data_IF_553971400216
#
_entry.id   IF_553971400216
#
_cell.length_a   1.000
_cell.length_b   1.000
_cell.length_c   1.000
_cell.angle_alpha   90.00
_cell.angle_beta   90.00
_cell.angle_gamma   90.00
#
_symmetry.space_group_name_H-M   'P 1'
#
loop_
_entity.id
_entity.type
_entity.pdbx_description
1 polymer ?
#
# COMPACT_ATOMS: atom_id res chain seq x y z
N UNK A 1 0.27 -20.57 -19.45
CA UNK A 1 -0.63 -21.96 -19.17
C UNK A 1 -2.01 -21.60 -19.07
N UNK A 2 -2.53 -22.23 -19.44
CA UNK A 2 -4.16 -21.80 -20.50
C UNK A 2 -5.25 -21.84 -19.28
N UNK A 3 -6.31 -20.55 -19.57
CA UNK A 3 -6.97 -19.96 -18.65
C UNK A 3 -8.12 -20.70 -18.69
N UNK A 4 -8.44 -21.83 -17.85
CA UNK A 4 -9.75 -22.21 -18.65
C UNK A 4 -11.25 -21.26 -17.40
N UNK A 5 -11.40 -20.54 -18.19
CA UNK A 5 -12.24 -19.60 -17.69
C UNK A 5 -13.66 -20.76 -17.45
N UNK A 6 -13.85 -21.40 -16.05
CA UNK A 6 -14.64 -21.70 -15.34
C UNK A 6 -16.15 -20.72 -14.66
N UNK A 7 -17.03 -21.22 -15.30
CA UNK A 7 -18.10 -20.02 -15.24
C UNK A 7 -18.29 -19.47 -14.33
N UNK A 8 -18.03 -18.31 -13.82
CA UNK A 8 -18.58 -17.60 -12.77
C UNK A 8 -20.47 -17.66 -12.39
N UNK A 9 -20.60 -18.54 -11.73
CA UNK A 9 -21.71 -18.29 -10.79
C UNK A 9 -21.73 -17.39 -9.62
N UNK A 10 -22.70 -16.73 -9.79
CA UNK A 10 -22.92 -15.22 -8.85
C UNK A 10 -23.52 -16.12 -7.83
N UNK A 11 -23.69 -16.93 -7.29
CA UNK A 11 -24.31 -17.31 -5.82
C UNK A 11 -23.12 -17.39 -4.67
N UNK A 12 -21.84 -16.84 -4.52
CA UNK A 12 -20.68 -17.57 -4.25
C UNK A 12 -20.88 -15.90 -3.21
N UNK A 13 -20.34 -16.50 -1.57
CA UNK A 13 -20.20 -15.59 -0.29
C UNK A 13 -19.34 -13.86 -0.70
N UNK A 14 -18.42 -14.44 -1.58
CA UNK A 14 -17.84 -13.55 -2.47
C UNK A 14 -18.94 -12.00 -2.68
N UNK A 15 -20.28 -12.45 -3.32
CA UNK A 15 -21.18 -11.02 -3.40
C UNK A 15 -21.78 -10.49 -2.41
N UNK A 16 -21.12 -11.04 -0.71
CA UNK A 16 -21.92 -10.14 0.22
C UNK A 16 -20.51 -9.30 0.63
N UNK A 17 -19.36 -9.74 0.08
CA UNK A 17 -18.19 -9.18 0.82
C UNK A 17 -17.88 -7.77 0.16
N UNK A 18 -18.65 -7.24 -1.09
CA UNK A 18 -18.53 -5.75 -1.42
C UNK A 18 -18.00 -4.61 -0.57
N UNK A 19 -16.74 -4.00 -1.11
CA UNK A 19 -16.80 -3.23 -0.24
C UNK A 19 -16.96 -1.98 -0.86
N UNK A 20 -17.38 -0.90 -0.50
CA UNK A 20 -17.82 0.94 -1.31
C UNK A 20 -17.48 1.72 -0.23
N UNK A 21 -16.69 1.72 0.64
CA UNK A 21 -16.16 2.94 1.87
C UNK A 21 -15.60 2.00 2.60
N UNK A 22 -14.34 2.33 3.48
CA UNK A 22 -13.41 2.19 4.82
C UNK A 22 -14.80 1.75 5.58
N UNK A 23 -15.84 1.61 5.72
CA UNK A 23 -16.55 1.30 6.90
C UNK A 23 -17.09 -0.11 6.87
N UNK A 24 -16.75 -0.61 5.39
CA UNK A 24 -17.01 -2.18 5.35
C UNK A 24 -16.34 -2.85 5.49
N UNK A 25 -14.71 -2.18 5.81
CA UNK A 25 -13.39 -2.70 6.65
C UNK A 25 -13.52 -3.71 7.63
N UNK A 26 -14.37 -2.63 8.38
CA UNK A 26 -14.51 -2.89 10.34
C UNK A 26 -15.69 -4.13 10.20
N UNK A 27 -15.05 -4.65 11.44
CA UNK A 27 -15.77 -5.68 12.35
C UNK A 27 -16.56 -5.35 13.38
N UNK A 28 -17.52 -5.38 13.79
CA UNK A 28 -18.19 -5.03 15.38
C UNK A 28 -17.65 -5.88 15.67
N UNK A 29 -17.53 -5.42 17.91
CA UNK A 29 -17.34 -6.68 18.34
C UNK A 29 -18.82 -6.71 19.07
N UNK A 30 -19.22 -8.04 19.03
CA UNK A 30 -20.84 -8.04 19.32
C UNK A 30 -21.02 -8.06 20.90
N UNK A 31 -19.51 -7.77 21.44
CA UNK A 31 -19.95 -7.61 23.49
C UNK A 31 -19.36 -6.07 23.95
N UNK A 32 -18.85 -5.44 22.84
CA UNK A 32 -17.80 -4.15 23.03
C UNK A 32 -18.56 -2.91 22.45
N UNK A 33 -19.50 -3.28 20.71
CA UNK A 33 -19.85 -2.65 20.00
C UNK A 33 -18.99 -1.87 19.17
N UNK A 34 -17.14 -2.11 19.40
CA UNK A 34 -16.04 -1.52 19.06
C UNK A 34 -15.95 -1.98 17.50
N UNK A 35 -15.94 -1.17 16.50
CA UNK A 35 -15.61 -1.74 15.22
C UNK A 35 -13.72 -1.60 14.71
N UNK A 36 -13.37 -3.04 14.71
CA UNK A 36 -12.10 -3.12 14.37
C UNK A 36 -11.75 -3.40 12.88
N UNK A 37 -10.63 -3.02 12.69
CA UNK A 37 -10.32 -3.77 11.17
C UNK A 37 -8.95 -5.08 11.85
N UNK A 38 -9.44 -5.92 11.25
CA UNK A 38 -9.07 -7.16 11.67
C UNK A 38 -8.73 -8.42 10.30
N UNK A 39 -7.73 -7.55 9.60
CA UNK A 39 -7.04 -8.18 8.51
C UNK A 39 -6.39 -9.79 9.03
N UNK A 40 -6.43 -10.96 7.97
CA UNK A 40 -5.64 -12.09 7.91
C UNK A 40 -4.44 -12.19 8.44
N UNK A 41 -4.11 -12.66 9.63
CA UNK A 41 -2.69 -13.05 9.96
C UNK A 41 -2.29 -14.04 9.77
N UNK A 42 -0.76 -14.43 10.40
CA UNK A 42 0.17 -15.61 10.22
C UNK A 42 -0.78 -16.72 11.74
N UNK A 43 -0.95 -15.96 12.54
CA UNK A 43 -2.19 -16.67 13.41
C UNK A 43 -3.56 -16.96 13.13
N UNK A 44 -3.91 -16.77 12.19
CA UNK A 44 -5.26 -17.26 11.04
C UNK A 44 -4.80 -18.56 9.89
N UNK A 45 -3.67 -18.25 9.99
CA UNK A 45 -3.34 -19.23 8.83
C UNK A 45 -3.18 -21.14 10.33
N UNK A 46 -2.31 -20.69 11.32
CA UNK A 46 -1.81 -21.74 12.10
C UNK A 46 -3.56 -22.20 12.63
N UNK A 47 -4.79 -21.15 12.76
CA UNK A 47 -5.75 -21.71 13.00
C UNK A 47 -6.68 -22.05 12.23
N UNK A 48 -6.61 -22.18 10.95
CA UNK A 48 -6.80 -23.06 9.60
C UNK A 48 -6.53 -24.15 9.79
N UNK A 49 -4.94 -24.57 9.90
CA UNK A 49 -4.23 -26.01 9.63
C UNK A 49 -5.46 -26.78 10.83
N UNK A 50 -5.31 -25.89 12.42
CA UNK A 50 -6.15 -26.52 13.51
C UNK A 50 -7.53 -26.94 12.88
N UNK A 51 -8.58 -26.24 12.30
CA UNK A 51 -9.49 -27.04 12.08
C UNK A 51 -9.47 -27.76 10.66
N UNK A 52 -8.96 -27.65 9.87
CA UNK A 52 -8.83 -28.37 8.91
C UNK A 52 -8.08 -29.80 9.04
N UNK A 53 -7.62 -29.66 10.23
CA UNK A 53 -7.36 -30.83 10.90
C UNK A 53 -8.08 -31.91 11.84
N UNK A 54 -8.85 -31.01 12.38
CA UNK A 54 -9.83 -31.40 13.01
C UNK A 54 -10.98 -31.83 12.02
N UNK A 55 -11.26 -31.30 11.23
CA UNK A 55 -12.17 -31.75 10.27
C UNK A 55 -11.84 -32.95 9.52
N UNK A 56 -10.72 -32.83 8.82
CA UNK A 56 -9.88 -34.79 8.67
C UNK A 56 -10.23 -35.58 9.34
N UNK A 57 -10.36 -35.55 10.90
CA UNK A 57 -10.48 -36.28 12.01
C UNK A 57 -12.15 -37.15 11.88
N UNK A 58 -12.52 -35.66 11.56
CA UNK A 58 -14.09 -36.37 11.68
C UNK A 58 -14.73 -36.87 10.75
N UNK A 59 -13.97 -36.60 9.46
CA UNK A 59 -14.63 -36.86 8.15
C UNK A 59 -13.89 -38.65 8.15
N UNK A 60 -12.79 -38.94 8.61
CA UNK A 60 -12.04 -40.27 9.01
C UNK A 60 -12.72 -41.05 9.54
N UNK A 61 -13.35 -40.73 10.87
CA UNK A 61 -14.17 -41.25 12.10
C UNK A 61 -15.49 -41.59 11.64
N UNK A 62 -16.01 -40.94 10.48
CA UNK A 62 -17.58 -41.27 10.18
C UNK A 62 -16.85 -42.13 9.10
N UNK A 63 -16.22 -42.30 7.98
CA UNK A 63 -15.47 -43.25 7.23
C UNK A 63 -15.60 -44.88 7.74
N UNK A 64 -14.81 -44.93 8.90
CA UNK A 64 -14.71 -46.23 9.58
C UNK A 64 -15.89 -46.41 10.42
N UNK A 65 -16.62 -45.08 10.94
CA UNK A 65 -18.00 -45.96 11.32
C UNK A 65 -18.97 -46.29 10.31
N UNK A 66 -18.88 -45.83 8.98
CA UNK A 66 -20.00 -46.34 7.93
C UNK A 66 -19.06 -48.00 7.24
N UNK A 67 -17.95 -48.15 7.40
CA UNK A 67 -17.44 -49.32 7.35
C UNK A 67 -17.45 -50.36 8.16
N UNK A 68 -17.92 -50.07 9.55
CA UNK A 68 -17.67 -51.08 10.96
C UNK A 68 -19.44 -51.35 10.73
N UNK A 69 -20.46 -50.23 10.18
CA UNK A 69 -21.88 -50.58 10.17
C UNK A 69 -22.23 -51.68 8.95
N UNK A 70 -21.48 -51.34 7.81
CA UNK A 70 -21.76 -52.32 6.93
C UNK A 70 -21.19 -53.85 7.04
N UNK A 71 -20.37 -54.20 7.86
CA UNK A 71 -20.11 -55.40 7.98
C UNK A 71 -21.14 -55.88 9.23
N UNK A 72 -21.90 -55.35 9.83
CA UNK A 72 -22.68 -55.83 11.15
C UNK A 72 -24.14 -55.47 10.21
N UNK A 73 -24.69 -54.87 9.31
CA UNK A 73 -25.67 -55.22 9.10
C UNK A 73 -26.60 -53.94 10.36
N UNK A 74 -26.36 -52.98 10.58
CA UNK A 74 -27.01 -51.86 11.58
C UNK A 74 -27.48 -51.60 10.87
N UNK A 75 -29.31 -51.09 11.31
CA UNK A 75 -29.93 -50.29 10.69
C UNK A 75 -30.05 -49.14 10.74
N UNK A 76 -30.66 -48.28 9.71
CA UNK A 76 -30.87 -46.85 9.07
C UNK A 76 -30.23 -45.93 10.03
N UNK A 77 -30.95 -45.99 11.59
CA UNK A 77 -30.71 -45.41 12.47
C UNK A 77 -28.93 -45.01 13.16
N UNK A 78 -28.42 -45.54 13.06
CA UNK A 78 -26.96 -45.33 13.14
C UNK A 78 -26.25 -44.34 11.57
N UNK A 79 -26.88 -45.01 10.30
CA UNK A 79 -26.27 -44.13 9.02
C UNK A 79 -26.72 -42.54 9.74
N UNK A 80 -28.19 -42.74 9.60
CA UNK A 80 -28.90 -41.13 10.10
C UNK A 80 -27.75 -40.48 11.17
N UNK A 81 -27.70 -40.94 12.34
CA UNK A 81 -26.77 -40.41 13.51
C UNK A 81 -25.29 -39.91 12.65
N UNK A 82 -24.66 -40.78 12.38
CA UNK A 82 -22.88 -40.72 11.77
C UNK A 82 -23.14 -39.13 10.76
N UNK A 83 -24.75 -38.99 9.97
CA UNK A 83 -24.41 -37.78 8.73
C UNK A 83 -24.42 -37.02 9.81
N UNK A 84 -26.24 -37.02 10.54
CA UNK A 84 -26.28 -35.75 11.60
C UNK A 84 -25.22 -35.12 12.29
N UNK A 85 -24.24 -36.12 12.74
CA UNK A 85 -23.14 -35.27 13.35
C UNK A 85 -22.15 -34.96 12.36
N UNK A 86 -21.85 -35.83 11.38
CA UNK A 86 -20.65 -35.45 10.19
C UNK A 86 -21.86 -33.52 9.83
N UNK A 87 -22.82 -33.57 9.39
CA UNK A 87 -23.21 -32.90 8.72
C UNK A 87 -22.96 -31.32 9.72
N UNK A 88 -23.17 -31.95 10.93
CA UNK A 88 -22.78 -30.40 11.73
C UNK A 88 -21.50 -29.91 11.99
N UNK A 89 -20.33 -30.94 11.74
CA UNK A 89 -19.05 -30.66 11.62
C UNK A 89 -18.86 -29.56 10.48
N UNK A 90 -19.35 -30.02 9.15
CA UNK A 90 -19.28 -29.42 8.19
C UNK A 90 -19.71 -28.12 7.94
N UNK A 91 -20.68 -27.49 8.66
CA UNK A 91 -21.71 -26.55 8.29
C UNK A 91 -20.53 -25.52 9.78
N UNK A 92 -20.71 -26.70 10.75
CA UNK A 92 -19.80 -25.42 11.36
C UNK A 92 -18.35 -24.85 10.98
N UNK A 93 -17.69 -25.72 10.11
CA UNK A 93 -16.43 -25.60 9.80
C UNK A 93 -16.62 -24.32 8.37
N UNK A 94 -18.04 -24.78 7.56
CA UNK A 94 -18.21 -23.79 6.60
C UNK A 94 -18.49 -22.15 7.00
N UNK A 95 -18.96 -22.10 8.51
CA UNK A 95 -19.14 -20.54 9.20
C UNK A 95 -18.05 -20.53 9.28
N UNK A 96 -16.87 -20.97 9.63
CA UNK A 96 -15.12 -20.68 9.82
C UNK A 96 -14.51 -20.08 8.61
N UNK A 97 -15.02 -20.82 7.37
CA UNK A 97 -14.67 -20.63 6.02
C UNK A 97 -14.99 -18.99 5.61
N UNK A 98 -16.28 -18.91 6.06
CA UNK A 98 -16.88 -17.33 6.33
C UNK A 98 -16.24 -16.50 6.78
N UNK A 99 -15.92 -16.76 7.73
CA UNK A 99 -15.39 -15.62 9.06
C UNK A 99 -13.57 -15.57 8.17
N UNK A 100 -13.38 -16.38 7.72
CA UNK A 100 -11.86 -16.56 7.42
C UNK A 100 -12.07 -15.55 5.87
N UNK A 101 -12.39 -15.88 5.01
CA UNK A 101 -12.92 -15.31 3.81
C UNK A 101 -12.91 -14.01 3.98
N UNK A 102 -13.64 -13.32 4.53
CA UNK A 102 -13.83 -12.08 4.86
C UNK A 102 -12.44 -11.02 5.42
N UNK A 103 -11.99 -11.59 6.16
CA UNK A 103 -10.47 -11.32 6.68
C UNK A 103 -9.27 -11.30 5.38
N UNK A 104 -9.93 -12.32 4.45
CA UNK A 104 -8.84 -12.13 3.36
C UNK A 104 -8.85 -11.07 2.12
N UNK A 105 -11.08 -10.90 2.58
CA UNK A 105 -11.24 -10.24 1.32
C UNK A 105 -11.04 -8.60 1.62
N UNK A 106 -10.56 -8.03 3.21
CA UNK A 106 -10.38 -6.98 3.74
C UNK A 106 -8.79 -6.60 3.85
N UNK A 107 -7.24 -7.73 3.21
CA UNK A 107 -6.37 -7.83 3.05
C UNK A 107 -5.85 -7.46 1.58
N UNK A 108 -4.60 -6.73 2.23
CA UNK A 108 -3.84 -6.90 0.58
C UNK A 108 -2.50 -7.70 0.77
N UNK A 109 -2.42 -8.44 1.83
CA UNK A 109 -1.69 -9.23 1.80
C UNK A 109 -1.69 -11.06 1.63
N UNK A 110 -0.67 -10.94 0.11
CA UNK A 110 -1.41 -12.24 -0.39
C UNK A 110 -0.53 -13.65 0.01
N UNK A 111 1.07 -12.89 0.63
CA UNK A 111 1.50 -13.85 1.52
C UNK A 111 1.34 -15.32 2.22
N UNK A 112 -0.44 -15.03 2.40
CA UNK A 112 -1.05 -16.13 3.40
C UNK A 112 -1.95 -17.10 2.40
N UNK A 113 -2.18 -15.98 1.39
CA UNK A 113 -2.90 -17.18 0.30
C UNK A 113 -2.13 -18.60 -0.27
N UNK A 114 -0.97 -18.72 -0.32
CA UNK A 114 -0.64 -20.08 -1.02
C UNK A 114 -0.52 -20.96 0.32
N UNK A 115 0.17 -19.96 1.53
CA UNK A 115 -0.44 -21.06 2.65
C UNK A 115 -1.33 -21.81 2.63
N UNK A 116 -2.85 -21.08 2.87
CA UNK A 116 -4.12 -21.88 2.97
C UNK A 116 -4.23 -22.29 1.74
N UNK A 117 -3.71 -22.79 0.41
CA UNK A 117 -4.04 -23.28 -0.36
C UNK A 117 -3.31 -24.38 -0.12
N UNK A 118 -2.07 -24.26 0.22
CA UNK A 118 -1.41 -25.42 0.77
C UNK A 118 -1.78 -26.94 1.75
N UNK A 119 -2.53 -25.74 2.33
CA UNK A 119 -2.97 -26.36 3.81
C UNK A 119 -4.37 -27.30 3.36
N UNK A 120 -5.41 -26.57 2.79
CA UNK A 120 -5.89 -27.60 1.93
C UNK A 120 -6.36 -28.63 0.67
N UNK A 121 -5.27 -28.48 0.42
CA UNK A 121 -5.29 -29.26 -0.60
C UNK A 121 -4.60 -30.62 -0.28
N UNK A 122 -3.34 -30.50 0.99
CA UNK A 122 -2.57 -31.43 1.76
C UNK A 122 -3.79 -32.40 2.19
N UNK A 123 -4.64 -31.34 3.08
CA UNK A 123 -5.66 -31.77 3.97
C UNK A 123 -6.66 -32.54 3.64
N UNK A 124 -7.49 -31.35 3.17
CA UNK A 124 -9.30 -31.05 3.10
C UNK A 124 -9.72 -31.75 1.60
N UNK A 125 -8.69 -31.48 0.64
CA UNK A 125 -9.47 -31.54 -0.62
C UNK A 125 -9.64 -33.09 -0.83
N UNK A 126 -8.86 -33.71 -1.14
CA UNK A 126 -9.05 -35.41 -1.09
C UNK A 126 -10.25 -36.40 -0.50
N UNK A 127 -10.08 -35.72 1.36
CA UNK A 127 -11.02 -36.21 2.31
C UNK A 127 -12.54 -35.57 2.16
N UNK A 128 -12.58 -34.50 1.36
CA UNK A 128 -14.05 -34.12 0.90
C UNK A 128 -14.45 -34.48 -0.04
N UNK A 129 -13.89 -34.48 -0.99
CA UNK A 129 -14.33 -35.81 -2.50
C UNK A 129 -14.42 -36.97 -2.32
N UNK A 130 -13.67 -37.24 -0.95
CA UNK A 130 -13.84 -38.86 -0.82
C UNK A 130 -15.32 -38.64 0.04
N UNK A 131 -15.67 -38.23 0.79
CA UNK A 131 -17.11 -37.99 1.51
C UNK A 131 -17.98 -37.83 1.17
N UNK A 132 -18.18 -36.80 -0.01
CA UNK A 132 -19.13 -36.65 -0.89
C UNK A 132 -19.28 -37.67 -1.70
N UNK A 133 -18.38 -38.50 -2.27
CA UNK A 133 -18.73 -39.36 -3.11
C UNK A 133 -19.43 -40.31 -2.25
N UNK A 134 -19.02 -40.59 -1.08
CA UNK A 134 -19.71 -41.85 0.03
C UNK A 134 -20.88 -41.40 0.30
N UNK A 135 -21.40 -40.10 0.38
CA UNK A 135 -22.77 -39.36 0.39
C UNK A 135 -23.65 -39.67 -0.36
N UNK A 136 -23.35 -39.57 -1.92
CA UNK A 136 -24.19 -39.55 -3.02
C UNK A 136 -24.31 -41.29 -3.28
N UNK A 137 -23.23 -42.27 -2.69
CA UNK A 137 -23.61 -43.50 -3.28
C UNK A 137 -24.28 -44.62 -1.89
N UNK A 138 -24.46 -43.82 -0.65
CA UNK A 138 -25.70 -43.96 0.41
C UNK A 138 -26.29 -43.02 -0.06
N UNK A 139 -27.04 -42.58 -1.08
CA UNK A 139 -28.32 -41.30 -1.35
C UNK A 139 -29.14 -42.39 -2.13
N UNK A 140 -28.26 -42.73 -2.98
CA UNK A 140 -28.87 -43.96 -4.23
C UNK A 140 -29.05 -45.12 -3.04
N UNK A 141 -27.96 -45.60 -2.27
CA UNK A 141 -28.31 -46.84 -2.49
C UNK A 141 -29.20 -47.56 -0.86
N UNK A 142 -28.82 -46.39 0.07
CA UNK A 142 -29.86 -46.72 1.06
C UNK A 142 -31.31 -47.00 0.98
N UNK A 143 -31.75 -45.62 0.19
CA UNK A 143 -33.21 -45.43 0.17
C UNK A 143 -33.52 -46.16 -0.53
N UNK A 144 -33.11 -46.64 -1.84
CA UNK A 144 -33.81 -48.21 -2.56
C UNK A 144 -33.91 -49.58 -1.51
N UNK A 145 -32.76 -49.45 -0.31
CA UNK A 145 -32.97 -50.74 0.68
C UNK A 145 -33.36 -50.43 2.00
N UNK A 146 -34.56 -49.64 1.89
CA UNK A 146 -35.07 -49.30 3.23
C UNK A 146 -35.36 -50.29 4.00
N UNK A 147 -36.08 -51.45 3.31
CA UNK A 147 -37.11 -52.61 3.59
C UNK A 147 -36.03 -53.68 4.11
N UNK A 148 -34.46 -53.71 3.67
CA UNK A 148 -33.72 -54.33 3.87
C UNK A 148 -33.00 -54.13 5.46
N UNK A 149 -33.08 -52.88 5.98
CA UNK A 149 -32.49 -51.81 6.96
C UNK A 149 -33.91 -51.70 7.51
N UNK A 150 -34.69 -51.37 7.38
CA UNK A 150 -36.08 -51.07 8.02
C UNK A 150 -36.47 -51.94 9.17
N UNK A 151 -35.18 -53.11 10.15
CA UNK A 151 -35.54 -53.21 11.35
C UNK A 151 -34.63 -51.98 11.95
N UNK A 152 -35.73 -51.39 13.28
CA UNK A 152 -34.88 -50.59 14.42
C UNK A 152 -34.48 -51.65 15.27
N UNK A 153 -33.92 -51.97 15.66
CA UNK A 153 -33.74 -52.84 16.87
C UNK A 153 -33.85 -52.06 18.10
N UNK A 154 -33.64 -50.46 18.24
CA UNK A 154 -34.38 -50.01 19.72
C UNK A 154 -35.81 -49.45 19.46
N UNK A 155 -36.43 -49.93 18.53
CA UNK A 155 -36.98 -48.91 18.59
C UNK A 155 -38.18 -49.19 19.77
N UNK A 156 -38.78 -50.66 19.86
CA UNK A 156 -39.29 -51.13 20.86
C UNK A 156 -38.90 -50.78 22.07
N UNK A 157 -37.66 -50.72 22.74
CA UNK A 157 -36.97 -50.32 23.66
C UNK A 157 -37.59 -48.59 24.13
N UNK A 158 -37.09 -48.32 23.13
CA UNK A 158 -37.58 -46.59 23.23
C UNK A 158 -39.10 -46.47 23.92
N UNK A 159 -39.88 -47.03 22.89
CA UNK A 159 -41.01 -47.20 22.83
C UNK A 159 -41.43 -47.34 24.78
N UNK A 160 -40.92 -48.33 24.93
CA UNK A 160 -40.84 -48.78 26.26
C UNK A 160 -40.61 -47.75 27.42
N UNK A 161 -39.34 -47.05 26.92
CA UNK A 161 -39.14 -45.91 27.74
C UNK A 161 -39.85 -44.67 28.10
N UNK A 162 -40.34 -44.36 26.49
CA UNK A 162 -41.23 -43.00 26.45
C UNK A 162 -42.73 -43.51 27.21
N UNK A 163 -43.24 -44.36 27.36
CA UNK A 163 -44.37 -44.68 28.12
C UNK A 163 -43.93 -44.57 29.75
N UNK A 164 -42.55 -45.15 29.98
CA UNK A 164 -42.35 -45.02 31.33
C UNK A 164 -42.29 -43.57 31.55
N UNK A 165 -41.64 -42.79 31.22
CA UNK A 165 -41.49 -41.19 31.09
C UNK A 165 -42.51 -40.44 31.15
N UNK A 166 -43.47 -41.08 30.69
CA UNK A 166 -44.78 -40.28 29.99
C UNK A 166 -44.61 -39.24 28.85
N UNK A 167 -43.64 -39.68 27.61
CA UNK A 167 -43.41 -38.59 27.13
C UNK A 167 -44.60 -39.20 25.72
N UNK A 168 -45.18 -38.61 25.01
CA UNK A 168 -46.11 -39.04 24.29
C UNK A 168 -45.64 -39.67 22.91
N UNK A 169 -45.82 -40.95 22.72
CA UNK A 169 -45.38 -41.89 21.85
C UNK A 169 -46.09 -42.97 20.93
N UNK A 170 -47.40 -42.42 20.76
CA UNK A 170 -48.48 -43.01 19.82
C UNK A 170 -49.19 -44.11 21.14
N UNK A 171 -50.46 -44.40 20.71
CA UNK A 171 -51.47 -45.45 21.40
C UNK A 171 -50.52 -46.41 21.28
N UNK A 172 -50.13 -47.37 20.52
CA UNK A 172 -49.43 -48.67 20.21
C UNK A 172 -47.68 -48.97 19.40
N UNK A 173 -47.06 -49.72 19.61
CA UNK A 173 -46.13 -50.08 19.42
C UNK A 173 -46.32 -49.98 17.51
N UNK A 174 -46.66 -50.61 16.88
CA UNK A 174 -46.75 -50.83 15.55
C UNK A 174 -46.89 -49.30 14.42
N UNK A 175 -47.90 -48.22 15.59
CA UNK A 175 -47.96 -46.89 15.06
C UNK A 175 -46.41 -46.05 15.49
N UNK A 176 -46.14 -45.73 16.47
CA UNK A 176 -44.71 -46.05 16.10
C UNK A 176 -43.86 -46.23 16.45
N UNK A 177 -43.65 -47.42 15.88
CA UNK A 177 -42.32 -47.97 15.15
C UNK A 177 -42.41 -47.68 13.00
N UNK A 178 -43.91 -47.21 13.09
CA UNK A 178 -44.28 -46.92 11.86
C UNK A 178 -43.57 -45.23 11.03
N UNK A 179 -44.13 -44.87 12.51
CA UNK A 179 -43.36 -43.20 12.59
C UNK A 179 -42.01 -42.97 12.42
N UNK A 180 -41.65 -43.40 13.46
CA UNK A 180 -40.35 -44.33 14.13
C UNK A 180 -39.35 -44.03 12.86
N UNK A 181 -39.62 -45.27 12.10
CA UNK A 181 -38.77 -45.61 10.40
C UNK A 181 -38.99 -44.27 9.97
N UNK A 182 -40.38 -43.77 9.66
CA UNK A 182 -40.27 -42.90 8.38
C UNK A 182 -39.09 -41.10 9.05
N UNK A 183 -39.51 -41.25 10.30
CA UNK A 183 -38.37 -39.92 10.75
C UNK A 183 -37.08 -40.67 10.76
N UNK A 184 -36.32 -41.49 10.72
CA UNK A 184 -35.05 -42.11 10.88
C UNK A 184 -34.14 -41.80 9.10
N UNK A 185 -35.66 -42.59 8.55
CA UNK A 185 -35.22 -42.47 6.84
C UNK A 185 -35.56 -41.39 6.49
N UNK A 186 -36.60 -39.85 6.49
CA UNK A 186 -36.50 -38.55 6.22
C UNK A 186 -35.47 -38.12 6.59
N UNK A 187 -34.52 -38.56 8.16
CA UNK A 187 -33.63 -37.34 8.74
C UNK A 187 -32.81 -37.81 7.73
N UNK A 188 -31.96 -39.32 7.76
CA UNK A 188 -31.17 -39.78 7.23
C UNK A 188 -30.88 -38.86 5.67
N UNK A 189 -32.29 -38.91 4.76
CA UNK A 189 -32.32 -38.44 3.23
C UNK A 189 -31.53 -36.86 3.67
N UNK A 190 -32.31 -36.14 4.70
CA UNK A 190 -32.05 -34.48 5.19
C UNK A 190 -30.55 -34.16 5.19
N UNK A 191 -29.65 -35.36 5.99
CA UNK A 191 -28.67 -35.75 6.67
C UNK A 191 -27.46 -35.72 5.47
N UNK A 192 -27.80 -36.28 4.37
CA UNK A 192 -27.14 -36.61 3.45
C UNK A 192 -27.05 -35.66 2.12
N UNK A 193 -28.30 -34.68 2.33
CA UNK A 193 -28.17 -33.84 1.22
C UNK A 193 -27.58 -32.50 1.93
N UNK A 194 -27.75 -32.49 2.87
CA UNK A 194 -26.98 -31.34 3.34
C UNK A 194 -25.38 -31.49 3.66
N UNK A 195 -25.23 -32.41 4.09
CA UNK A 195 -23.87 -33.23 3.89
C UNK A 195 -23.07 -32.91 2.52
N UNK A 196 -23.92 -33.75 1.21
CA UNK A 196 -23.33 -32.93 -0.11
C UNK A 196 -23.03 -31.83 -0.92
N UNK A 197 -24.11 -30.96 0.31
CA UNK A 197 -24.01 -29.62 -0.28
C UNK A 197 -23.21 -28.88 0.72
N UNK A 198 -23.09 -29.27 1.85
CA UNK A 198 -21.72 -28.46 2.63
C UNK A 198 -20.48 -28.71 2.06
N UNK A 199 -20.19 -30.02 1.55
CA UNK A 199 -19.00 -29.92 1.30
C UNK A 199 -19.07 -29.36 -0.46
N UNK A 200 -20.00 -29.47 -0.75
CA UNK A 200 -19.67 -28.40 -2.49
C UNK A 200 -19.78 -27.17 -1.70
N UNK A 201 -19.97 -26.42 -0.74
CA UNK A 201 -20.03 -24.79 -0.57
C UNK A 201 -18.86 -25.04 -0.45
N UNK A 202 -18.22 -25.65 1.07
CA UNK A 202 -16.68 -25.33 1.40
C UNK A 202 -15.49 -25.19 0.31
N UNK A 203 -15.76 -26.15 -0.73
CA UNK A 203 -15.26 -26.46 -1.61
C UNK A 203 -14.99 -25.27 -2.48
N UNK A 204 -16.67 -24.78 -2.91
CA UNK A 204 -16.62 -23.42 -3.78
C UNK A 204 -16.05 -22.16 -2.68
N UNK A 205 -16.35 -21.82 -1.73
CA UNK A 205 -16.45 -20.91 -0.86
C UNK A 205 -14.30 -20.96 -0.66
N UNK A 206 -13.97 -22.33 -0.29
CA UNK A 206 -12.30 -22.17 -0.24
C UNK A 206 -11.87 -21.64 -1.47
N UNK A 207 -11.75 -22.32 -2.44
CA UNK A 207 -10.94 -21.57 -3.99
C UNK A 207 -11.69 -20.07 -4.31
N UNK A 208 -12.97 -19.76 -3.73
CA UNK A 208 -13.16 -18.52 -3.79
C UNK A 208 -12.60 -17.51 -3.19
N UNK A 209 -12.48 -17.80 -1.76
CA UNK A 209 -11.23 -17.28 -0.69
C UNK A 209 -10.22 -17.05 -1.39
N UNK A 210 -9.15 -18.38 -2.16
CA UNK A 210 -8.14 -17.93 -2.67
C UNK A 210 -7.95 -17.11 -3.63
N UNK A 211 -9.05 -16.79 -4.34
CA UNK A 211 -9.23 -16.48 -5.47
C UNK A 211 -9.76 -15.37 -5.62
N UNK A 212 -9.77 -14.31 -4.19
CA UNK A 212 -10.76 -13.17 -3.71
C UNK A 212 -10.19 -11.92 -4.61
N UNK A 213 -9.09 -11.98 -5.17
CA UNK A 213 -8.46 -10.65 -5.51
C UNK A 213 -8.46 -11.11 -7.00
N UNK A 214 -9.17 -11.80 -7.56
CA UNK A 214 -9.95 -12.23 -8.84
C UNK A 214 -11.11 -11.56 -8.71
N UNK A 215 -11.45 -11.01 -7.79
CA UNK A 215 -13.13 -10.89 -7.67
C UNK A 215 -13.11 -9.77 -7.23
N UNK A 216 -12.36 -9.53 -6.35
CA UNK A 216 -12.03 -7.60 -5.85
C UNK A 216 -11.86 -6.74 -7.23
N UNK A 217 -12.75 -5.63 -7.47
CA UNK A 217 -12.22 -4.52 -8.14
C UNK A 217 -10.98 -3.69 -7.83
N UNK A 218 -10.24 -2.98 -8.74
CA UNK A 218 -9.23 -2.29 -8.44
C UNK A 218 -9.78 -0.94 -7.41
N UNK A 219 -10.63 -0.44 -7.08
CA UNK A 219 -11.63 0.74 -6.30
C UNK A 219 -11.65 0.25 -5.05
N UNK A 220 -11.80 -1.44 -4.66
CA UNK A 220 -11.81 -2.01 -3.59
C UNK A 220 -10.84 -2.03 -3.25
N UNK A 221 -9.62 -2.57 -4.05
CA UNK A 221 -8.21 -2.48 -3.53
C UNK A 221 -7.53 -1.26 -3.19
N UNK A 222 -7.98 0.02 -3.85
CA UNK A 222 -7.09 1.24 -2.93
C UNK A 222 -7.90 1.24 -1.98
N UNK A 223 -9.21 1.40 -1.57
CA UNK A 223 -9.61 1.54 -0.43
C UNK A 223 -8.99 1.06 1.22
N UNK A 224 -8.77 -0.15 0.68
CA UNK A 224 -7.91 -1.42 1.47
C UNK A 224 -6.59 -0.59 1.97
N UNK A 225 -5.90 -0.52 0.43
CA UNK A 225 -4.39 0.38 0.32
C UNK A 225 -4.13 1.79 1.23
N UNK A 226 -5.17 2.17 0.32
CA UNK A 226 -5.48 3.66 1.69
C UNK A 226 -5.66 3.83 2.61
N UNK A 227 -6.52 2.94 3.16
CA UNK A 227 -6.79 2.99 5.03
C UNK A 227 -5.59 2.27 5.79
N UNK A 228 -4.93 1.02 5.41
CA UNK A 228 -3.69 0.32 5.51
C UNK A 228 -2.50 1.61 5.91
N UNK A 229 -1.96 2.15 4.31
CA UNK A 229 -1.33 3.40 4.64
C UNK A 229 -1.29 4.27 5.73
N UNK A 230 -2.87 5.08 5.37
CA UNK A 230 -3.09 5.43 6.42
C UNK A 230 -2.91 5.38 7.94
N UNK A 231 -2.89 4.07 8.78
CA UNK A 231 -2.76 3.90 9.80
C UNK A 231 -1.41 3.81 10.16
N UNK A 232 -0.68 3.58 9.35
CA UNK A 232 0.82 3.32 8.90
C UNK A 232 1.55 4.84 9.09
N UNK A 233 1.11 5.82 8.10
CA UNK A 233 1.48 7.24 8.37
C UNK A 233 0.95 8.02 9.88
N UNK A 234 0.10 7.51 10.18
CA UNK A 234 -0.56 8.61 11.56
C UNK A 234 0.40 7.37 12.66
N UNK A 235 0.67 6.28 12.66
CA UNK A 235 0.83 5.81 13.85
C UNK A 235 2.78 5.38 13.81
N UNK A 236 3.19 5.16 12.84
CA UNK A 236 4.27 4.18 12.65
C UNK A 236 5.39 4.95 11.87
N UNK A 237 5.09 5.89 10.89
CA UNK A 237 5.74 6.79 10.10
C UNK A 237 6.81 7.92 10.68
N UNK A 238 5.87 8.73 11.80
CA UNK A 238 6.49 9.81 12.12
C UNK A 238 7.83 9.87 12.98
N UNK A 239 7.95 8.85 14.22
CA UNK A 239 8.72 7.71 14.68
C UNK A 239 9.91 7.42 14.01
N UNK A 240 9.55 6.52 12.59
CA UNK A 240 10.69 6.17 11.60
C UNK A 240 11.10 7.47 11.12
N UNK A 241 10.57 8.74 10.59
CA UNK A 241 11.41 9.73 10.10
C UNK A 241 12.03 10.48 11.02
N UNK A 242 11.08 10.92 12.01
CA UNK A 242 12.80 11.44 13.02
C UNK A 242 13.65 10.61 13.35
N UNK A 243 14.01 9.65 13.05
CA UNK A 243 15.28 8.32 13.57
C UNK A 243 15.64 8.36 12.23
N UNK A 244 15.65 8.50 11.23
CA UNK A 244 16.29 8.45 9.70
C UNK A 244 17.04 9.48 9.88
N UNK A 245 16.13 10.95 9.79
CA UNK A 245 16.66 12.63 9.54
C UNK A 245 18.06 13.07 10.82
N UNK A 246 17.70 12.05 12.29
CA UNK A 246 18.97 12.20 12.98
C UNK A 246 20.24 11.42 12.68
N UNK A 247 19.93 10.28 12.27
CA UNK A 247 21.18 9.19 11.61
C UNK A 247 21.85 9.88 10.51
N UNK A 248 21.08 10.07 9.51
CA UNK A 248 21.73 10.55 8.49
C UNK A 248 22.13 12.13 8.58
N UNK A 249 21.71 13.00 9.34
CA UNK A 249 22.13 14.30 9.73
C UNK A 249 23.74 14.16 10.70
N UNK A 250 23.39 13.26 11.40
CA UNK A 250 24.76 12.71 12.54
C UNK A 250 26.19 12.11 11.58
N UNK A 251 25.37 11.35 10.19
CA UNK A 251 26.46 10.92 9.28
C UNK A 251 27.41 11.98 8.76
N UNK A 252 26.13 12.66 8.07
CA UNK A 252 27.03 13.95 7.58
C UNK A 252 28.24 14.76 8.47
N UNK A 253 27.73 15.17 9.84
CA UNK A 253 28.67 15.82 10.57
C UNK A 253 29.70 14.83 11.13
N UNK A 254 29.43 13.77 10.96
CA UNK A 254 30.77 12.62 11.85
C UNK A 254 31.95 12.80 10.72
N UNK A 255 31.11 12.67 9.08
CA UNK A 255 32.61 13.39 8.11
C UNK A 255 32.45 14.64 7.31
N UNK A 256 32.71 15.61 8.28
CA UNK A 256 32.60 17.02 7.89
C UNK A 256 31.90 17.48 6.45
N UNK A 257 31.30 16.79 6.50
CA UNK A 257 30.39 17.35 4.78
C UNK A 257 28.92 18.12 5.12
N UNK A 258 29.27 19.31 4.49
CA UNK A 258 28.26 19.91 4.55
C UNK A 258 27.27 20.13 4.05
N UNK A 259 25.87 20.39 4.80
CA UNK A 259 24.11 19.64 4.59
C UNK A 259 24.01 20.31 3.55
N UNK A 260 24.42 20.69 2.26
CA UNK A 260 24.42 21.03 1.12
C UNK A 260 23.00 20.43 -0.40
N UNK A 261 22.36 20.98 -0.87
CA UNK A 261 21.32 20.56 -1.92
C UNK A 261 22.31 19.13 -2.74
N UNK A 262 23.74 18.97 -3.26
CA UNK A 262 24.37 18.20 -3.96
C UNK A 262 24.90 16.80 -2.44
N UNK A 263 24.76 17.62 -1.00
CA UNK A 263 24.81 16.02 -0.09
C UNK A 263 23.67 15.72 -0.08
N UNK A 264 23.04 15.99 0.23
CA UNK A 264 21.45 15.75 0.34
C UNK A 264 20.78 14.73 -0.62
N UNK A 265 20.76 14.93 -2.32
CA UNK A 265 21.01 14.36 -3.29
C UNK A 265 21.51 12.76 -3.04
N UNK A 266 22.90 13.10 -2.67
CA UNK A 266 23.62 11.38 -2.06
C UNK A 266 22.95 11.06 -1.30
N UNK A 267 22.34 11.30 -0.11
CA UNK A 267 21.53 10.78 1.20
C UNK A 267 20.36 10.20 -0.05
N UNK A 268 19.63 10.93 -0.80
CA UNK A 268 18.31 10.25 -1.56
C UNK A 268 18.74 9.24 -2.22
N UNK A 269 20.11 9.03 -3.29
CA UNK A 269 20.37 8.01 -4.03
C UNK A 269 20.43 7.12 -3.27
N UNK A 270 21.04 7.38 -2.47
CA UNK A 270 21.28 5.94 -1.45
C UNK A 270 20.17 5.57 -0.51
N UNK A 271 19.36 6.03 -0.52
CA UNK A 271 18.01 5.24 0.13
C UNK A 271 17.79 4.84 -1.40
N UNK A 272 17.01 5.45 -1.87
CA UNK A 272 16.80 4.52 -3.59
C UNK A 272 17.82 3.73 -3.66
N UNK A 273 18.37 3.53 -3.71
CA UNK A 273 19.61 1.83 -3.61
C UNK A 273 19.29 1.44 -2.62
N UNK A 274 19.21 1.83 -1.26
CA UNK A 274 18.53 0.46 -0.61
C UNK A 274 17.11 -0.05 -0.43
N UNK A 275 16.47 0.71 -0.81
CA UNK A 275 14.79 0.43 -1.35
C UNK A 275 14.76 -0.21 -2.50
N UNK A 276 15.70 -0.20 -3.58
CA UNK A 276 15.00 -0.86 -5.07
C UNK A 276 15.20 -2.18 -4.82
N UNK A 277 16.03 -3.03 -3.79
CA UNK A 277 16.48 -4.49 -4.00
C UNK A 277 14.75 -5.04 -3.10
N UNK A 278 13.91 -3.90 -2.70
CA UNK A 278 12.48 -4.82 -2.62
C UNK A 278 11.50 -4.53 -3.72
N UNK A 279 10.81 -5.48 -4.32
CA UNK A 279 10.04 -5.41 -5.51
C UNK A 279 9.02 -4.46 -5.38
N UNK A 280 8.33 -4.34 -3.99
CA UNK A 280 7.04 -3.04 -3.98
C UNK A 280 7.98 -1.72 -3.87
N UNK A 281 9.25 -1.79 -3.65
CA UNK A 281 9.61 -0.52 -3.47
C UNK A 281 9.91 -0.04 -5.15
N UNK A 282 10.76 -1.25 -5.97
CA UNK A 282 10.82 -1.12 -7.24
C UNK A 282 9.62 -0.80 -7.85
N UNK A 283 8.54 -1.18 -7.76
CA UNK A 283 7.83 -1.59 -8.27
C UNK A 283 7.02 0.29 -8.53
N UNK A 284 7.27 0.47 -7.33
CA UNK A 284 6.32 1.57 -7.04
C UNK A 284 7.22 3.16 -7.93
N UNK A 285 8.85 3.21 -7.08
CA UNK A 285 9.65 4.12 -8.16
C UNK A 285 9.39 4.07 -9.52
N UNK A 286 9.45 2.84 -10.19
CA UNK A 286 9.28 2.87 -11.64
C UNK A 286 8.41 3.65 -12.55
N UNK A 287 7.26 3.52 -11.42
CA UNK A 287 5.66 4.30 -11.90
C UNK A 287 5.65 6.07 -12.02
N UNK A 288 5.33 6.32 -12.88
CA UNK A 288 4.62 7.64 -13.11
C UNK A 288 3.33 8.11 -12.32
N UNK A 289 3.17 9.61 -11.64
CA UNK A 289 2.68 9.97 -10.61
C UNK A 289 0.81 9.82 -10.61
N UNK A 290 0.84 9.51 -11.78
CA UNK A 290 -0.61 9.73 -12.02
C UNK A 290 -1.68 8.45 -12.28
N UNK A 291 -1.18 7.37 -11.96
CA UNK A 291 -1.63 6.13 -12.22
C UNK A 291 -2.21 5.25 -10.99
N UNK A 292 -2.67 5.91 -10.09
CA UNK A 292 -2.78 5.26 -8.35
C UNK A 292 -3.40 4.07 -8.45
N UNK A 293 -4.41 3.69 -8.97
CA UNK A 293 -5.42 2.26 -9.16
C UNK A 293 -4.45 1.33 -9.66
N UNK A 294 -3.49 1.85 -10.85
CA UNK A 294 -2.70 0.82 -11.56
C UNK A 294 -1.68 -0.03 -10.59
N UNK A 295 -0.87 1.45 -10.16
CA UNK A 295 0.05 1.40 -8.96
C UNK A 295 -0.13 -0.27 -8.01
N UNK A 296 -1.77 0.56 -7.16
CA UNK A 296 -2.34 -0.19 -6.06
C UNK A 296 -2.58 -1.80 -6.47
N UNK A 297 -3.19 -2.46 -7.84
CA UNK A 297 -3.29 -3.37 -8.61
C UNK A 297 -2.51 -3.63 -8.24
N UNK A 298 -1.00 -3.29 -8.67
CA UNK A 298 0.14 -4.49 -9.10
C UNK A 298 0.87 -4.55 -7.71
N UNK A 299 1.08 -4.07 -6.79
CA UNK A 299 1.07 -4.08 -5.57
C UNK A 299 0.30 -5.09 -4.66
N UNK A 300 -1.01 -4.66 -4.58
CA UNK A 300 -1.77 -6.24 -4.19
C UNK A 300 -2.16 -7.42 -4.49
N UNK A 301 -0.84 -7.42 -6.25
CA UNK A 301 -0.78 -9.22 -6.97
C UNK A 301 0.71 -9.72 -6.64
N UNK A 302 1.30 -9.01 -6.03
CA UNK A 302 2.45 -9.55 -5.89
C UNK A 302 2.62 -10.71 -4.40
N UNK A 303 3.53 -11.33 -4.19
CA UNK A 303 3.46 -11.78 -2.80
C UNK A 303 4.20 -11.22 -1.90
N UNK A 304 3.47 -10.41 -1.22
CA UNK A 304 3.80 -9.57 -0.12
C UNK A 304 3.25 -9.64 1.04
N UNK A 305 4.20 -10.01 1.98
CA UNK A 305 3.72 -9.96 3.33
C UNK A 305 3.86 -8.11 4.31
N UNK A 306 2.96 -8.20 5.83
CA UNK A 306 2.36 -6.63 5.98
C UNK A 306 4.32 -6.35 6.11
N UNK A 307 5.00 -7.10 6.29
CA UNK A 307 6.48 -5.70 6.95
C UNK A 307 7.24 -5.23 5.42
N UNK A 308 6.67 -6.44 3.94
CA UNK A 308 7.03 -5.74 2.61
C UNK A 308 6.26 -4.43 2.31
N UNK A 309 5.10 -4.48 2.54
CA UNK A 309 4.11 -3.42 2.35
C UNK A 309 4.77 -2.17 3.47
N UNK A 310 5.01 -2.76 4.49
CA UNK A 310 5.56 -1.25 5.92
C UNK A 310 6.80 -0.90 5.38
N UNK A 311 7.53 -1.90 4.73
CA UNK A 311 9.00 -1.64 4.25
C UNK A 311 8.95 -0.44 3.19
N UNK A 312 8.13 -0.76 1.94
CA UNK A 312 7.07 0.40 0.84
C UNK A 312 6.46 1.95 1.67
N UNK A 313 5.87 1.67 2.78
CA UNK A 313 5.57 2.38 3.16
C UNK A 313 6.90 3.72 4.09
N UNK A 314 7.62 3.04 4.34
CA UNK A 314 8.81 3.55 4.78
C UNK A 314 9.58 4.15 3.91
N UNK A 315 9.99 3.84 2.72
CA UNK A 315 10.35 4.30 1.62
C UNK A 315 10.15 5.30 0.97
N UNK A 316 8.21 5.56 1.09
CA UNK A 316 7.70 6.20 0.61
C UNK A 316 7.70 7.93 1.21
N UNK A 317 7.29 7.61 2.31
CA UNK A 317 7.65 8.33 4.00
C UNK A 317 9.34 9.06 3.81
N UNK A 318 10.48 8.31 3.80
CA UNK A 318 11.79 8.94 3.49
C UNK A 318 11.71 9.42 2.05
N UNK A 319 11.77 9.39 1.08
CA UNK A 319 11.41 9.68 -0.31
C UNK A 319 10.57 11.05 0.03
N UNK A 320 9.74 11.50 0.34
CA UNK A 320 8.50 12.58 0.18
C UNK A 320 9.70 13.59 1.05
N UNK A 321 10.25 13.01 2.56
CA UNK A 321 10.56 13.90 3.29
C UNK A 321 12.23 14.35 2.78
N UNK A 322 13.42 13.51 1.85
CA UNK A 322 14.12 13.72 1.76
C UNK A 322 13.88 14.87 0.21
N UNK A 323 13.31 15.07 -0.39
CA UNK A 323 12.52 15.67 -1.24
C UNK A 323 12.25 17.12 -1.08
N UNK A 324 11.74 17.43 0.13
CA UNK A 324 11.36 18.05 0.93
C UNK A 324 12.32 18.94 1.33
N UNK A 325 13.57 18.40 1.96
CA UNK A 325 14.82 18.40 2.46
C UNK A 325 15.78 19.01 1.26
N UNK A 326 15.46 18.54 0.34
CA UNK A 326 16.61 18.95 -0.55
C UNK A 326 16.06 20.66 -1.38
N UNK A 327 14.38 20.85 -1.67
CA UNK A 327 13.82 21.66 -1.76
C UNK A 327 14.32 23.00 -1.23
N UNK A 328 14.56 22.84 0.12
CA UNK A 328 14.33 23.81 1.43
C UNK A 328 16.41 23.91 0.95
N UNK A 329 17.20 22.74 0.65
CA UNK A 329 18.35 23.77 0.65
C UNK A 329 18.73 24.31 -0.40
N UNK A 330 18.27 24.00 -1.43
CA UNK A 330 18.46 24.73 -2.68
C UNK A 330 17.55 25.86 -2.56
N UNK A 331 16.45 26.33 -1.80
CA UNK A 331 15.67 27.64 -2.09
C UNK A 331 16.35 28.09 -0.87
N UNK A 332 17.65 27.34 0.08
CA UNK A 332 18.53 28.30 0.55
C UNK A 332 19.26 28.81 0.38
N UNK A 333 20.37 27.73 -0.56
CA UNK A 333 21.55 28.31 -1.14
C UNK A 333 21.33 28.95 -2.13
N UNK A 334 20.21 29.35 -3.18
CA UNK A 334 19.73 30.25 -3.95
C UNK A 334 19.52 31.67 -3.45
N UNK A 335 19.07 31.65 -2.25
CA UNK A 335 18.27 33.15 -1.45
C UNK A 335 19.78 33.33 -0.28
N UNK A 336 20.67 32.75 -0.08
CA UNK A 336 21.64 32.95 0.97
C UNK A 336 22.38 34.02 0.11
N UNK A 337 22.75 34.31 -0.96
CA UNK A 337 23.70 35.48 -1.35
C UNK A 337 23.36 37.48 -1.02
N UNK A 338 23.86 37.33 0.52
CA UNK A 338 23.81 38.12 0.94
C UNK A 338 24.42 39.76 0.43
N UNK A 339 24.40 39.35 -0.48
CA UNK A 339 25.44 41.05 -1.71
C UNK A 339 24.50 41.35 -2.74
N UNK A 340 22.92 41.35 -3.38
CA UNK A 340 22.28 40.89 -3.70
C UNK A 340 21.05 41.45 -2.58
N UNK A 341 20.07 42.02 -3.36
CA UNK A 341 18.42 42.16 -3.16
C UNK A 341 17.77 40.95 -2.96
N UNK A 342 16.65 40.59 -2.34
CA UNK A 342 15.98 39.45 -2.12
C UNK A 342 15.19 38.88 -3.92
N UNK A 343 15.15 40.07 -4.42
CA UNK A 343 14.25 39.75 -5.62
C UNK A 343 15.08 39.30 -6.99
N UNK A 344 16.82 39.39 -6.77
CA UNK A 344 17.47 39.16 -7.80
C UNK A 344 17.86 37.78 -7.69
N UNK A 345 18.19 37.00 -8.63
CA UNK A 345 18.40 35.71 -8.82
C UNK A 345 20.32 35.96 -9.02
N UNK A 346 20.88 35.41 -8.15
CA UNK A 346 22.59 35.58 -8.33
C UNK A 346 22.81 34.67 -10.02
N UNK A 347 22.42 33.81 -10.01
CA UNK A 347 22.84 32.73 -10.72
C UNK A 347 22.18 33.34 -12.53
N UNK A 348 21.25 33.93 -12.73
CA UNK A 348 20.60 34.36 -13.47
C UNK A 348 21.39 35.47 -14.31
N UNK A 349 21.72 36.58 -13.53
CA UNK A 349 22.29 37.71 -13.47
C UNK A 349 23.60 37.37 -14.22
N UNK A 350 24.33 36.40 -13.18
CA UNK A 350 25.71 35.81 -13.99
C UNK A 350 25.53 35.65 -15.93
N UNK A 351 24.56 34.55 -16.01
CA UNK A 351 24.56 34.19 -16.97
C UNK A 351 24.32 35.33 -17.75
N UNK A 352 23.41 36.23 -17.91
CA UNK A 352 22.54 37.68 -18.34
C UNK A 352 24.34 37.84 -19.01
N UNK A 353 25.10 38.18 -17.97
CA UNK A 353 25.33 39.25 -18.08
C UNK A 353 27.92 39.23 -18.21
N UNK A 354 27.57 37.63 -18.12
CA UNK A 354 29.06 36.80 -18.22
C UNK A 354 29.61 36.82 -19.62
N UNK A 355 29.04 36.86 -20.56
CA UNK A 355 29.50 37.68 -21.95
C UNK A 355 29.45 38.99 -22.66
N UNK A 356 28.82 39.64 -22.08
CA UNK A 356 28.85 41.45 -22.19
C UNK A 356 30.25 41.66 -21.29
N UNK A 357 30.29 41.68 -20.16
CA UNK A 357 31.33 41.81 -19.07
C UNK A 357 32.88 41.25 -20.02
N UNK A 358 33.05 39.97 -20.43
CA UNK A 358 33.99 39.31 -21.15
C UNK A 358 34.46 40.32 -22.22
N UNK A 359 33.02 40.69 -23.33
CA UNK A 359 33.91 41.74 -24.06
C UNK A 359 34.09 42.95 -24.02
N UNK A 360 33.13 43.48 -22.75
CA UNK A 360 33.35 45.06 -23.12
C UNK A 360 33.98 45.64 -21.65
N UNK A 361 34.90 44.47 -20.41
CA UNK A 361 35.28 45.28 -20.05
C UNK A 361 36.84 44.91 -20.40
N UNK A 362 37.26 46.44 -20.96
CA UNK A 362 38.77 46.68 -21.50
C UNK A 362 39.75 47.17 -20.48
N UNK A 363 39.48 47.89 -19.83
CA UNK A 363 39.85 48.66 -18.70
C UNK A 363 39.73 48.78 -17.50
N UNK A 364 40.24 48.47 -16.01
CA UNK A 364 39.73 48.90 -15.02
C UNK A 364 38.64 49.60 -14.61
N UNK A 365 38.65 51.06 -15.14
CA UNK A 365 37.26 51.81 -15.10
C UNK A 365 36.34 51.48 -15.61
N UNK A 366 36.49 50.45 -16.58
CA UNK A 366 35.25 50.44 -16.98
C UNK A 366 33.55 49.48 -16.33
N UNK A 367 34.47 48.90 -15.09
CA UNK A 367 33.74 48.21 -13.83
C UNK A 367 32.70 49.45 -13.31
N UNK A 368 33.09 50.34 -13.42
CA UNK A 368 32.50 51.74 -12.97
C UNK A 368 31.49 51.76 -12.78
N UNK A 369 30.66 51.48 -14.45
CA UNK A 369 29.79 51.50 -15.22
C UNK A 369 28.95 50.80 -14.71
N UNK A 370 29.82 49.43 -14.19
CA UNK A 370 28.53 48.25 -13.96
C UNK A 370 28.19 48.69 -12.63
N UNK A 371 29.12 49.14 -12.07
CA UNK A 371 29.04 49.22 -10.28
C UNK A 371 27.62 50.57 -10.71
N UNK A 372 27.44 51.77 -11.09
CA UNK A 372 26.58 52.22 -11.02
C UNK A 372 24.92 52.46 -11.62
N UNK A 373 25.15 51.17 -12.36
CA UNK A 373 24.27 50.65 -13.03
C UNK A 373 23.02 49.79 -12.35
N UNK A 374 24.32 49.13 -11.25
CA UNK A 374 23.41 47.88 -10.73
C UNK A 374 23.07 48.28 -8.95
N UNK A 375 23.73 49.28 -8.66
CA UNK A 375 23.60 50.06 -7.36
C UNK A 375 22.43 51.07 -7.32
N UNK A 376 22.70 51.94 -8.62
CA UNK A 376 21.75 53.47 -8.67
C UNK A 376 20.85 53.57 -9.45
N UNK A 377 20.78 52.90 -10.66
CA UNK A 377 19.62 52.39 -11.28
C UNK A 377 18.73 51.34 -11.22
N UNK A 378 19.18 50.37 -11.07
CA UNK A 378 18.48 48.80 -10.99
C UNK A 378 18.36 48.53 -9.91
N UNK A 379 18.97 49.20 -8.63
CA UNK A 379 19.14 49.06 -6.83
C UNK A 379 19.21 47.54 -6.55
N UNK A 380 20.26 46.33 -7.76
CA UNK A 380 20.04 44.78 -7.84
C UNK A 380 21.21 45.12 -6.55
N UNK A 381 21.81 45.50 -6.36
CA UNK A 381 23.03 45.83 -5.18
C UNK A 381 22.25 46.17 -4.02
N UNK A 382 22.58 45.05 -2.62
CA UNK A 382 21.94 45.72 -1.12
C UNK A 382 22.32 46.88 -0.77
N UNK A 383 21.58 47.77 -0.05
CA UNK A 383 21.97 49.42 0.49
C UNK A 383 23.19 49.55 1.10
N UNK A 384 23.58 48.21 1.81
CA UNK A 384 24.42 48.21 3.03
C UNK A 384 26.34 47.88 2.06
N UNK A 385 25.94 47.29 1.41
CA UNK A 385 27.23 46.79 0.64
C UNK A 385 27.83 47.85 -0.08
N UNK A 386 29.02 48.01 0.32
CA UNK A 386 30.22 49.06 -0.24
C UNK A 386 31.28 48.27 -1.74
N UNK A 387 32.19 49.50 -2.13
CA UNK A 387 32.70 49.25 -3.03
C UNK A 387 33.86 47.85 -3.33
N UNK A 388 33.97 47.76 -2.02
CA UNK A 388 35.21 46.41 -1.83
C UNK A 388 34.25 44.79 -1.59
N UNK A 389 33.50 45.25 -1.17
CA UNK A 389 32.12 44.36 -1.21
C UNK A 389 32.00 43.55 -2.86
N UNK A 390 31.63 44.68 -3.59
CA UNK A 390 31.36 44.51 -4.60
C UNK A 390 32.57 44.06 -5.53
N UNK A 391 33.34 44.68 -5.55
CA UNK A 391 34.87 44.07 -6.28
C UNK A 391 35.12 42.45 -6.27
N UNK A 392 35.15 42.32 -4.49
CA UNK A 392 35.08 40.71 -4.27
C UNK A 392 34.23 39.99 -5.24
N UNK A 393 33.15 39.89 -4.90
CA UNK A 393 32.22 39.81 -5.73
C UNK A 393 32.10 39.51 -7.19
N UNK A 394 32.05 40.44 -7.59
CA UNK A 394 32.41 40.35 -9.15
C UNK A 394 33.39 39.67 -9.53
N UNK A 395 34.42 39.92 -9.16
CA UNK A 395 35.62 38.85 -9.54
C UNK A 395 35.58 37.51 -8.88
N UNK A 396 35.11 37.45 -8.03
CA UNK A 396 34.02 35.68 -7.48
C UNK A 396 33.11 35.43 -8.83
N UNK A 397 32.38 36.07 -8.88
CA UNK A 397 31.23 35.93 -10.22
C UNK A 397 31.73 35.69 -11.38
N UNK A 398 32.77 36.47 -11.68
CA UNK A 398 33.18 36.80 -13.30
C UNK A 398 34.73 36.35 -13.65
N UNK A 399 34.83 35.55 -12.74
CA UNK A 399 36.76 35.12 -13.50
C UNK A 399 36.97 34.97 -14.38
N UNK A 400 36.57 34.82 -15.40
CA UNK A 400 36.99 35.14 -16.93
C UNK A 400 37.41 36.21 -17.48
N UNK A 401 36.80 37.39 -16.64
CA UNK A 401 37.20 38.76 -17.35
C UNK A 401 38.39 39.39 -16.98
N UNK A 402 38.59 39.74 -18.34
CA UNK A 402 40.62 39.82 -18.39
C UNK A 402 40.69 41.16 -17.42
N UNK A 403 40.19 42.14 -17.25
CA UNK A 403 40.58 43.06 -16.25
C UNK A 403 39.74 42.76 -14.54
N UNK A 404 40.33 42.64 -13.59
CA UNK A 404 39.87 42.23 -12.25
C UNK A 404 39.24 43.73 -12.21
N UNK A 405 38.17 43.48 -11.55
CA UNK A 405 37.18 44.68 -10.30
C UNK A 405 38.09 45.32 -9.36
N UNK A 406 38.58 46.30 -9.59
CA UNK A 406 39.96 47.19 -8.66
C UNK A 406 38.85 47.86 -7.33
N UNK A 407 38.66 48.15 -6.44
CA UNK A 407 37.77 49.30 -6.06
C UNK A 407 39.22 51.10 -5.45
N UNK A 408 39.99 50.93 -6.19
CA UNK A 408 40.71 52.12 -6.69
C UNK A 408 40.31 52.73 -8.11
N UNK A 409 39.91 51.74 -8.89
CA UNK A 409 39.21 52.27 -10.03
C UNK A 409 38.13 52.83 -10.24
N UNK A 410 37.33 53.07 -9.53
CA UNK A 410 35.73 53.40 -9.13
C UNK A 410 36.19 54.72 -8.36
N UNK A 411 37.00 54.69 -7.03
CA UNK A 411 37.60 55.86 -6.46
C UNK A 411 37.99 57.07 -7.28
N UNK A 412 38.99 56.38 -8.64
CA UNK A 412 39.46 57.57 -9.28
C UNK A 412 38.35 57.90 -10.74
N UNK A 413 37.31 57.23 -10.71
CA UNK A 413 35.91 57.48 -11.78
C UNK A 413 35.22 58.22 -11.05
N UNK A 414 34.78 58.40 -9.90
CA UNK A 414 33.98 59.15 -9.12
C UNK A 414 34.16 60.81 -9.17
N UNK A 415 35.63 60.64 -8.65
CA UNK A 415 35.89 62.32 -8.74
C UNK A 415 35.84 63.04 -10.16
N UNK A 416 35.82 62.44 -11.42
CA UNK A 416 36.00 62.68 -12.72
C UNK A 416 34.20 62.39 -12.75
N UNK A 417 33.67 61.62 -12.54
CA UNK A 417 32.32 61.42 -13.55
C UNK A 417 31.32 61.81 -12.70
N UNK A 418 29.84 62.31 -12.78
CA UNK A 418 28.79 62.46 -11.87
C UNK A 418 27.86 61.37 -12.05
N UNK A 419 28.13 59.55 -11.74
CA UNK A 419 27.25 58.95 -12.31
C UNK A 419 26.81 57.89 -11.28
N UNK A 420 27.08 58.60 -9.53
CA UNK A 420 25.93 58.13 -8.55
C UNK A 420 24.33 59.01 -8.54
N UNK A 421 23.90 58.67 -9.87
CA UNK A 421 22.96 58.88 -10.39
C UNK A 421 21.95 57.77 -11.52
N UNK A 422 21.42 57.50 -11.07
CA UNK A 422 20.02 56.67 -12.15
C UNK A 422 20.22 57.08 -13.38
N UNK A 423 20.22 56.23 -14.23
CA UNK A 423 21.56 56.26 -15.79
C UNK A 423 20.52 57.74 -16.87
N UNK A 424 19.32 57.64 -16.65
CA UNK A 424 18.24 58.96 -17.06
C UNK A 424 18.77 59.91 -17.10
N UNK A 425 19.76 60.32 -16.05
CA UNK A 425 20.83 61.61 -16.04
C UNK A 425 21.83 61.89 -16.28
N UNK A 426 22.60 60.73 -16.74
CA UNK A 426 23.51 60.53 -17.61
C UNK A 426 23.54 61.07 -18.78
N UNK A 427 24.47 62.43 -19.21
CA UNK A 427 24.61 62.77 -20.09
C UNK A 427 25.48 62.56 -21.56
N UNK A 428 24.23 61.97 -22.79
CA UNK A 428 24.94 61.60 -24.13
C UNK A 428 25.80 62.09 -25.11
N UNK A 429 25.63 63.60 -24.62
CA UNK A 429 26.53 64.09 -25.65
C UNK A 429 27.95 64.65 -25.52
N UNK A 430 27.90 64.27 -23.67
CA UNK A 430 29.09 64.49 -23.54
C UNK A 430 30.23 63.46 -22.43
N UNK A 431 29.35 62.44 -22.11
CA UNK A 431 30.01 61.12 -21.72
C UNK A 431 30.23 60.26 -22.63
N UNK A 432 31.98 60.07 -22.82
CA UNK A 432 32.60 58.84 -23.39
C UNK A 432 31.81 57.65 -23.48
N UNK A 433 31.44 57.28 -22.05
CA UNK A 433 31.49 55.93 -21.56
C UNK A 433 29.65 55.71 -21.76
N UNK A 434 28.97 56.63 -22.53
CA UNK A 434 27.24 56.65 -22.24
C UNK A 434 27.00 55.69 -23.41
N UNK A 435 27.54 55.31 -24.47
CA UNK A 435 27.17 53.97 -25.28
C UNK A 435 27.39 53.04 -24.46
N UNK A 436 28.66 52.79 -23.58
CA UNK A 436 28.65 51.33 -23.25
C UNK A 436 27.84 50.86 -21.68
N UNK A 437 27.83 52.40 -21.49
CA UNK A 437 26.61 52.26 -20.56
C UNK A 437 24.94 51.94 -20.71
N UNK A 438 24.45 52.11 -22.26
CA UNK A 438 23.27 52.20 -22.50
C UNK A 438 23.34 50.84 -23.18
N UNK A 439 23.96 49.73 -23.49
CA UNK A 439 24.55 48.80 -23.84
C UNK A 439 24.12 47.83 -22.38
N UNK A 440 24.25 47.82 -21.51
CA UNK A 440 24.25 47.36 -19.92
C UNK A 440 22.62 47.83 -19.25
N UNK A 441 22.59 49.10 -20.08
CA UNK A 441 21.01 49.40 -19.18
C UNK A 441 19.79 48.89 -19.87
N UNK A 442 20.29 48.53 -21.95
CA UNK A 442 19.25 47.84 -21.98
C UNK A 442 19.38 46.35 -21.95
N UNK A 443 20.38 45.80 -21.46
CA UNK A 443 19.92 44.07 -20.84
C UNK A 443 19.74 43.99 -19.41
N UNK A 444 20.17 44.99 -18.04
CA UNK A 444 19.60 44.89 -16.92
C UNK A 444 18.19 45.52 -17.00
N UNK A 445 17.70 45.94 -18.05
CA UNK A 445 16.45 46.35 -18.13
C UNK A 445 15.05 44.85 -18.07
N UNK A 446 15.71 44.10 -18.43
CA UNK A 446 14.96 43.00 -18.71
C UNK A 446 15.22 42.05 -17.52
N UNK A 447 14.47 42.77 -16.67
CA UNK A 447 14.71 42.17 -15.28
C UNK A 447 13.51 40.90 -15.27
N UNK A 448 12.93 40.26 -15.54
CA UNK A 448 12.29 38.85 -16.46
C UNK A 448 13.39 38.17 -16.44
N UNK A 449 14.23 38.21 -17.37
CA UNK A 449 15.68 37.35 -17.80
C UNK A 449 16.24 36.97 -16.24
N UNK A 450 16.65 37.98 -14.93
CA UNK A 450 17.37 37.75 -13.80
C UNK A 450 16.52 37.99 -12.60
N UNK A 451 15.19 38.49 -12.91
CA UNK A 451 14.48 38.49 -11.20
C UNK A 451 14.28 36.65 -10.91
N UNK A 452 14.23 36.81 -9.13
CA UNK A 452 13.27 34.85 -8.86
C UNK A 452 12.14 35.37 -9.46
N UNK A 453 11.71 34.17 -10.11
CA UNK A 453 10.57 33.71 -10.35
C UNK A 453 9.63 33.57 -8.75
N UNK A 454 8.48 34.59 -8.48
CA UNK A 454 8.03 34.08 -6.68
C UNK A 454 6.99 33.52 -7.39
#
# INVERSE_FOLDING_TARGET
MQTEEIPNTDNNYNSLLKISSEEDLFVEDEVTGVKKYTPVTTTDVGQFKREAEHLYKEIQHAKDEFKWNAGKHKGLTCYFHIYQNLAEQLTDFLKYIHSLHKKVYISIYKSYDDEFMGIYTDVLEKVLQEIQTIARKHSDYLLDKEAEYGQIPSAKAIFEQCKKLKVPAGDDFPQFDSHYRNFVSMGLKMALAETISTVTAICADFLALYRTRLFRTDREAVIIYHYIKRIFDEGTLPDHLKREVKVKKRHLRERRIDITTLSLQKVMNDIEGKYNNYTLCSDWFEREEDEEEELVRTLVREQASPEDFETLFKYQGEHKMWEAEIARADDFERNSDSFFVNWVDPYKLENMLKFWLKGNITKQQDWYIVWCLMKYTFHIVKGDQDKSAFASRMNLMFPEVEKKCVVDSFRKQETQKNHNHHFSEWLAESDKDYSKAHELYDKLKKEEEYKRIV
#
